data_IF_688007805188
#
_entry.id   IF_688007805188
#
_cell.length_a   1.000
_cell.length_b   1.000
_cell.length_c   1.000
_cell.angle_alpha   90.00
_cell.angle_beta   90.00
_cell.angle_gamma   90.00
#
_symmetry.space_group_name_H-M   'P 1'
#
loop_
_entity.id
_entity.type
_entity.pdbx_description
1 polymer ?
#
# COMPACT_ATOMS: atom_id res chain seq x y z
N UNK A 1 -9.01 0.60 20.61
CA UNK A 1 -8.31 0.33 19.58
C UNK A 1 -8.05 1.97 18.58
N UNK A 2 -7.08 2.04 17.49
CA UNK A 2 -6.55 2.50 16.75
C UNK A 2 -8.05 2.31 15.29
N UNK A 3 -8.48 3.03 14.51
CA UNK A 3 -8.95 2.57 13.35
C UNK A 3 -7.66 2.27 12.55
N UNK A 4 -8.15 0.99 11.51
CA UNK A 4 -6.91 0.94 10.39
C UNK A 4 -7.11 0.83 9.59
N UNK A 5 -6.25 1.70 8.81
CA UNK A 5 -6.00 2.58 7.14
C UNK A 5 -5.96 0.99 6.22
N UNK A 6 -6.97 1.34 5.17
CA UNK A 6 -7.06 -0.04 3.82
C UNK A 6 -6.27 0.65 3.00
N UNK A 7 -5.20 0.09 2.29
CA UNK A 7 -4.12 0.46 1.16
C UNK A 7 -4.78 -0.87 0.44
N UNK A 8 -5.25 -0.49 -1.06
CA UNK A 8 -5.30 -1.55 -2.50
C UNK A 8 -4.43 -0.48 -2.94
N UNK A 9 -3.36 -1.95 -3.26
CA UNK A 9 -1.83 -1.78 -4.26
C UNK A 9 -2.12 -2.73 -5.31
N UNK A 10 -1.45 -2.32 -6.07
CA UNK A 10 -1.13 -3.38 -7.59
C UNK A 10 -2.04 -3.73 -8.67
N UNK A 11 -3.46 -2.07 -8.70
CA UNK A 11 -4.71 -1.70 -9.25
C UNK A 11 -4.60 -2.45 -10.68
N UNK A 12 -5.01 -3.18 -11.33
CA UNK A 12 -4.63 -3.10 -12.82
C UNK A 12 -6.21 -2.87 -13.85
N UNK A 13 -7.16 -2.89 -13.17
CA UNK A 13 -8.13 -2.86 -14.30
C UNK A 13 -9.21 -1.27 -13.14
N UNK A 14 -10.24 -0.95 -14.10
CA UNK A 14 -11.25 -0.04 -13.68
C UNK A 14 -12.10 -1.13 -12.44
N UNK A 15 -12.51 -1.82 -12.99
CA UNK A 15 -13.28 -2.73 -11.85
C UNK A 15 -12.44 -2.60 -10.39
N UNK A 16 -11.66 -3.48 -10.35
CA UNK A 16 -11.12 -3.82 -9.22
C UNK A 16 -10.60 -2.22 -8.40
N UNK A 17 -10.57 -1.03 -9.23
CA UNK A 17 -10.72 0.37 -8.50
C UNK A 17 -11.80 0.78 -7.64
N UNK A 18 -12.65 0.32 -8.99
CA UNK A 18 -13.93 1.04 -8.36
C UNK A 18 -14.82 0.00 -7.23
N UNK A 19 -13.92 -1.30 -7.00
CA UNK A 19 -14.79 -2.14 -5.92
C UNK A 19 -14.36 -1.36 -4.63
N UNK A 20 -12.54 -1.17 -4.74
CA UNK A 20 -12.10 -0.98 -3.64
C UNK A 20 -12.55 0.66 -2.97
N UNK A 21 -12.63 1.47 -4.27
CA UNK A 21 -12.76 2.61 -4.09
C UNK A 21 -14.42 2.93 -3.10
N UNK A 22 -15.25 1.86 -3.37
CA UNK A 22 -16.51 1.88 -3.04
C UNK A 22 -16.68 1.45 -1.71
N UNK A 23 -15.44 0.47 -1.01
CA UNK A 23 -14.97 -0.17 0.44
C UNK A 23 -14.57 1.41 1.26
N UNK A 24 -14.18 2.56 0.56
CA UNK A 24 -13.24 3.77 0.91
C UNK A 24 -12.35 3.23 1.54
N UNK A 25 -11.30 2.98 1.08
CA UNK A 25 -10.18 2.18 1.33
C UNK A 25 -9.18 3.76 1.24
N UNK A 26 -8.43 4.19 1.95
CA UNK A 26 -7.28 5.30 1.94
C UNK A 26 -6.53 6.10 0.87
N UNK A 27 -5.90 4.48 0.43
CA UNK A 27 -4.92 4.52 -0.48
C UNK A 27 -5.12 3.83 -1.71
N UNK A 28 -5.06 3.97 -2.69
CA UNK A 28 -5.21 2.99 -3.94
C UNK A 28 -3.97 3.31 -5.28
N UNK A 29 -3.55 2.19 -5.62
CA UNK A 29 -2.16 1.88 -6.08
C UNK A 29 -1.59 1.52 -7.11
N UNK A 30 -0.85 2.35 -8.19
CA UNK A 30 -0.40 1.47 -9.17
C UNK A 30 1.30 0.85 -9.01
N UNK A 31 1.67 -0.15 -9.90
CA UNK A 31 2.73 -0.73 -10.26
C UNK A 31 3.38 0.06 -11.48
N UNK A 32 4.21 1.00 -10.93
CA UNK A 32 5.17 2.00 -11.80
C UNK A 32 5.99 1.29 -12.76
N UNK A 33 6.60 0.48 -12.28
CA UNK A 33 7.60 -0.49 -13.42
C UNK A 33 6.75 -1.13 -13.99
N UNK A 34 5.80 -1.81 -14.10
CA UNK A 34 4.97 -2.21 -15.70
C UNK A 34 4.70 -1.20 -15.74
N UNK A 35 3.94 0.14 -15.91
CA UNK A 35 3.98 1.69 -16.48
C UNK A 35 5.36 1.73 -17.46
N UNK A 36 6.31 2.12 -16.69
CA UNK A 36 7.30 2.30 -17.60
C UNK A 36 7.76 1.03 -18.86
N UNK A 37 7.60 -0.26 -18.39
CA UNK A 37 7.65 -1.70 -19.50
C UNK A 37 6.17 -1.11 -20.97
N UNK A 38 5.22 -0.50 -20.33
CA UNK A 38 4.10 -0.13 -21.58
C UNK A 38 3.73 1.24 -21.18
N UNK A 39 3.96 2.06 -21.31
CA UNK A 39 3.47 3.37 -21.32
C UNK A 39 2.10 3.47 -21.81
N UNK A 40 1.51 2.85 -22.41
CA UNK A 40 -0.08 2.86 -22.80
C UNK A 40 -1.21 3.11 -21.49
N UNK A 41 -0.27 2.15 -20.29
CA UNK A 41 -1.10 2.25 -19.39
C UNK A 41 -1.37 3.59 -18.46
N UNK A 42 -0.10 4.58 -18.74
CA UNK A 42 -0.09 5.79 -18.34
C UNK A 42 -1.50 5.88 -18.49
N UNK A 43 -1.71 6.08 -19.98
CA UNK A 43 -3.71 6.50 -20.15
C UNK A 43 -4.72 5.80 -19.21
N UNK A 44 -4.71 4.21 -19.28
CA UNK A 44 -5.44 3.76 -18.61
C UNK A 44 -5.61 4.32 -16.68
N UNK A 45 -4.54 4.21 -16.15
CA UNK A 45 -4.33 4.87 -15.27
C UNK A 45 -4.82 5.97 -14.50
N UNK A 46 -4.27 6.74 -15.97
CA UNK A 46 -5.33 8.58 -15.54
C UNK A 46 -6.86 8.46 -15.84
N UNK A 47 -7.23 7.42 -16.56
CA UNK A 47 -8.79 7.31 -16.46
C UNK A 47 -9.01 6.99 -15.22
N UNK A 48 -8.36 5.76 -14.84
CA UNK A 48 -8.82 4.96 -13.26
C UNK A 48 -8.97 6.61 -12.39
N UNK A 49 -8.19 6.79 -12.09
CA UNK A 49 -8.27 8.06 -11.31
C UNK A 49 -9.07 9.10 -11.66
N UNK A 50 -9.00 9.44 -12.63
CA UNK A 50 -10.65 10.85 -13.02
C UNK A 50 -11.96 10.34 -12.89
N UNK A 51 -12.12 8.92 -12.66
CA UNK A 51 -13.36 8.49 -12.45
C UNK A 51 -13.60 8.05 -10.79
N UNK A 52 -12.54 7.99 -10.20
CA UNK A 52 -12.61 7.91 -8.87
C UNK A 52 -12.18 9.02 -7.38
N UNK A 53 -13.27 9.07 -6.41
CA UNK A 53 -13.28 10.15 -5.64
C UNK A 53 -13.12 9.22 -4.25
N UNK A 54 -12.63 9.87 -3.61
CA UNK A 54 -12.10 9.25 -2.15
C UNK A 54 -10.65 8.54 -1.44
N UNK A 55 -10.16 7.60 -2.24
CA UNK A 55 -8.53 7.29 -1.95
C UNK A 55 -7.49 8.58 -2.52
N UNK A 56 -6.48 8.77 -1.47
CA UNK A 56 -5.51 8.76 -1.95
C UNK A 56 -4.53 7.96 -3.05
N UNK A 57 -3.98 8.46 -4.33
CA UNK A 57 -3.39 7.75 -5.52
C UNK A 57 -2.11 7.20 -4.92
N UNK A 58 -1.61 6.37 -4.73
CA UNK A 58 0.16 5.96 -4.80
C UNK A 58 0.82 5.26 -6.01
N UNK A 59 1.73 5.49 -6.13
CA UNK A 59 2.85 3.91 -6.97
C UNK A 59 3.35 3.54 -6.02
N UNK A 60 4.05 2.05 -6.61
CA UNK A 60 5.08 1.42 -5.73
C UNK A 60 5.86 0.85 -7.09
N UNK A 61 7.40 0.86 -6.68
CA UNK A 61 8.26 0.58 -7.61
C UNK A 61 9.48 -0.18 -7.25
N UNK A 62 9.88 -0.95 -7.66
CA UNK A 62 11.36 -1.74 -7.14
C UNK A 62 12.57 -1.67 -7.27
N UNK A 63 12.85 -0.15 -8.29
CA UNK A 63 14.05 0.39 -8.24
C UNK A 63 14.59 0.95 -7.20
N UNK A 64 15.65 0.35 -7.16
CA UNK A 64 17.23 1.44 -6.10
C UNK A 64 17.07 3.13 -6.38
N UNK A 65 16.59 3.60 -7.70
CA UNK A 65 17.00 5.20 -8.11
C UNK A 65 15.41 5.41 -8.45
N UNK A 66 15.46 6.58 -8.14
CA UNK A 66 14.33 7.54 -8.38
C UNK A 66 14.91 8.55 -9.85
N UNK A 67 14.17 7.87 -10.62
CA UNK A 67 14.95 8.86 -12.11
C UNK A 67 13.95 9.69 -12.12
N UNK A 68 14.50 10.62 -13.35
CA UNK A 68 13.41 11.05 -13.71
C UNK A 68 11.72 10.73 -14.93
N UNK A 69 12.46 9.67 -15.07
CA UNK A 69 11.32 8.48 -15.55
C UNK A 69 9.97 8.58 -14.46
N UNK A 70 10.07 8.25 -13.12
CA UNK A 70 9.37 7.81 -12.39
C UNK A 70 8.99 9.23 -11.79
N UNK A 71 9.70 9.89 -11.87
CA UNK A 71 9.27 11.80 -11.40
C UNK A 71 7.80 12.09 -12.23
N UNK A 72 8.17 11.56 -13.72
CA UNK A 72 7.52 12.23 -14.88
C UNK A 72 6.05 11.45 -14.32
N UNK A 73 6.00 9.95 -14.03
CA UNK A 73 4.76 9.43 -13.87
C UNK A 73 4.06 9.91 -12.77
N UNK A 74 4.46 10.28 -11.51
CA UNK A 74 3.97 10.77 -10.40
C UNK A 74 3.52 12.07 -10.59
N UNK A 75 4.53 12.94 -11.28
CA UNK A 75 3.52 13.92 -11.58
C UNK A 75 2.52 14.08 -12.74
N UNK A 76 2.53 13.13 -13.30
CA UNK A 76 1.55 12.90 -14.98
C UNK A 76 0.53 12.34 -13.82
N UNK A 77 0.37 11.36 -12.74
CA UNK A 77 -0.96 10.87 -12.42
C UNK A 77 -1.14 11.64 -11.27
N UNK A 78 -0.56 12.64 -11.08
CA UNK A 78 -0.48 13.46 -9.61
C UNK A 78 -0.75 12.48 -8.27
N UNK A 79 -0.14 11.53 -8.18
CA UNK A 79 0.37 10.44 -6.95
C UNK A 79 0.51 11.40 -5.52
N UNK A 80 0.24 10.87 -4.58
CA UNK A 80 0.19 11.34 -3.39
C UNK A 80 1.36 10.81 -2.51
N UNK A 81 1.35 9.30 -2.82
CA UNK A 81 2.51 8.57 -2.29
C UNK A 81 3.18 7.66 -3.35
N UNK A 82 4.37 7.41 -3.01
CA UNK A 82 5.15 6.40 -3.53
C UNK A 82 5.74 5.07 -2.71
N UNK A 83 5.57 4.44 -2.80
CA UNK A 83 6.17 2.58 -2.13
C UNK A 83 7.65 2.61 -2.80
N UNK A 84 8.57 2.33 -1.95
CA UNK A 84 10.15 2.00 -2.25
C UNK A 84 10.88 0.64 -1.28
N UNK A 85 11.51 0.55 -2.02
CA UNK A 85 12.76 -0.03 -1.04
C UNK A 85 13.59 0.76 -0.23
N UNK A 86 13.53 -0.31 0.66
CA UNK A 86 14.64 0.26 2.15
C UNK A 86 16.30 0.92 1.43
N UNK A 87 16.11 0.67 0.40
CA UNK A 87 18.31 1.23 -0.74
C UNK A 87 17.61 2.41 -1.35
N UNK A 88 16.41 3.08 -1.66
CA UNK A 88 16.10 4.27 -2.35
C UNK A 88 16.62 5.51 -1.84
N UNK A 89 17.79 5.77 -2.25
CA UNK A 89 17.46 7.18 -2.11
C UNK A 89 16.38 8.24 -2.67
N UNK A 90 15.52 8.66 -1.26
CA UNK A 90 14.68 9.29 -1.63
C UNK A 90 14.60 10.63 -2.50
N UNK A 91 14.17 11.18 -3.13
CA UNK A 91 14.14 12.43 -4.13
C UNK A 91 13.32 13.95 -2.91
N UNK A 92 14.20 14.29 -2.18
CA UNK A 92 13.35 15.29 -1.52
C UNK A 92 12.88 16.45 -2.44
N UNK A 93 12.99 16.52 -3.47
CA UNK A 93 12.07 17.39 -4.43
C UNK A 93 10.87 16.92 -5.04
N UNK A 94 10.18 15.89 -4.20
CA UNK A 94 9.09 15.53 -4.25
C UNK A 94 8.22 15.52 -2.88
N UNK A 95 7.12 16.61 -2.67
CA UNK A 95 6.34 16.78 -1.66
C UNK A 95 5.50 15.52 -1.79
N UNK A 96 5.83 14.31 -1.61
CA UNK A 96 5.05 13.23 -1.67
C UNK A 96 5.36 12.22 -0.14
N UNK A 97 4.19 11.81 0.13
CA UNK A 97 4.36 10.42 1.21
C UNK A 97 4.96 9.07 0.72
N UNK A 98 5.99 8.54 1.62
CA UNK A 98 6.74 7.81 1.23
C UNK A 98 6.56 6.18 2.16
N UNK A 99 6.19 5.52 1.67
CA UNK A 99 6.06 4.33 1.98
C UNK A 99 7.50 3.56 2.04
N UNK A 100 8.44 3.11 2.72
CA UNK A 100 9.54 2.35 2.68
C UNK A 100 9.07 0.57 3.13
N UNK A 101 8.90 -0.62 1.85
CA UNK A 101 9.03 -1.79 1.96
C UNK A 101 9.71 -2.37 2.51
N UNK A 102 9.82 -3.27 3.76
CA UNK A 102 11.01 -4.11 4.23
C UNK A 102 10.52 -5.59 4.67
N UNK A 103 11.18 -6.19 4.65
CA UNK A 103 10.98 -7.68 5.16
C UNK A 103 11.46 -8.49 6.52
N UNK A 104 12.68 -7.14 6.65
CA UNK A 104 13.30 -7.55 8.12
C UNK A 104 12.82 -6.38 9.27
N UNK A 105 13.37 -6.87 10.89
CA UNK A 105 13.14 -6.04 11.69
C UNK A 105 14.54 -4.86 11.47
N UNK A 106 15.74 -5.83 11.00
CA UNK A 106 16.89 -4.88 10.72
C UNK A 106 16.88 -4.10 9.85
N UNK A 107 16.22 -4.16 8.57
CA UNK A 107 16.03 -2.84 7.80
C UNK A 107 15.33 -1.70 8.32
N UNK A 108 14.31 -2.40 9.32
CA UNK A 108 13.24 -1.23 10.03
C UNK A 108 14.63 -0.33 10.90
N UNK A 109 15.59 -0.93 11.68
CA UNK A 109 16.79 -0.32 12.22
C UNK A 109 17.25 0.56 11.83
N UNK A 110 17.51 0.09 10.27
CA UNK A 110 18.74 1.07 9.83
C UNK A 110 17.87 2.49 8.64
N UNK A 111 16.68 2.00 8.65
CA UNK A 111 15.71 2.92 7.36
C UNK A 111 16.07 4.93 8.18
N UNK A 112 15.72 5.20 7.08
CA UNK A 112 15.46 6.89 7.49
C UNK A 112 14.56 7.16 8.39
N UNK A 113 14.77 7.71 9.82
CA UNK A 113 13.51 7.67 10.75
C UNK A 113 12.49 8.29 10.57
N UNK A 114 11.82 8.95 9.50
CA UNK A 114 10.78 9.80 9.46
C UNK A 114 9.94 8.73 7.87
N UNK A 115 9.58 7.31 8.39
CA UNK A 115 8.95 6.89 6.98
C UNK A 115 7.79 5.80 7.74
N UNK A 116 7.05 6.03 7.13
CA UNK A 116 5.67 4.77 7.18
C UNK A 116 6.60 3.57 6.48
N UNK A 117 6.01 2.64 7.27
CA UNK A 117 6.84 1.21 6.75
C UNK A 117 5.67 0.89 5.86
N UNK A 118 6.23 -0.48 5.11
CA UNK A 118 5.47 -1.53 4.60
C UNK A 118 6.09 -2.95 4.74
N UNK A 119 5.25 -3.61 5.82
CA UNK A 119 6.06 -5.15 6.13
C UNK A 119 5.13 -5.91 4.89
N UNK A 120 5.81 -6.73 4.31
CA UNK A 120 5.49 -7.50 3.66
C UNK A 120 5.54 -9.23 3.86
N UNK A 121 6.89 -9.44 5.14
CA UNK A 121 6.65 -10.77 5.49
C UNK A 121 6.27 -10.11 7.31
N UNK A 122 5.91 -10.33 8.17
CA UNK A 122 5.11 -9.95 9.11
C UNK A 122 5.03 -10.93 10.28
N UNK A 123 5.34 -11.89 9.66
CA UNK A 123 6.22 -13.40 10.64
C UNK A 123 6.82 -12.74 11.61
N UNK A 124 7.66 -11.86 11.98
CA UNK A 124 7.83 -11.16 13.13
C UNK A 124 7.28 -9.68 13.32
N UNK A 125 6.26 -9.30 13.11
CA UNK A 125 5.31 -8.28 13.08
C UNK A 125 5.26 -7.88 14.78
N UNK A 126 5.93 -8.26 16.04
CA UNK A 126 6.09 -7.92 17.02
C UNK A 126 7.71 -7.54 17.37
N UNK A 127 8.41 -7.66 16.86
CA UNK A 127 9.71 -7.30 16.63
C UNK A 127 9.79 -6.07 15.59
N UNK A 128 8.86 -5.90 14.53
CA UNK A 128 8.96 -4.80 14.16
C UNK A 128 8.41 -3.69 14.77
N UNK A 129 6.98 -3.70 15.51
CA UNK A 129 6.65 -2.71 15.99
C UNK A 129 7.63 -2.22 17.05
N UNK A 130 8.36 -3.01 17.99
CA UNK A 130 9.46 -2.92 18.99
C UNK A 130 10.31 -1.98 18.88
N UNK A 131 11.32 -2.02 17.13
CA UNK A 131 12.07 -1.84 16.49
C UNK A 131 11.49 0.21 16.48
N UNK A 132 10.29 0.28 16.10
CA UNK A 132 9.65 1.47 15.81
C UNK A 132 8.61 2.54 16.57
N UNK A 133 8.80 1.34 17.64
CA UNK A 133 8.20 1.98 18.91
C UNK A 133 8.52 3.42 19.26
N UNK A 134 9.73 3.87 18.98
CA UNK A 134 10.71 5.06 19.55
C UNK A 134 10.31 6.12 18.19
N UNK A 135 9.90 5.46 17.00
CA UNK A 135 10.37 6.50 15.78
C UNK A 135 8.87 7.54 15.36
N UNK A 136 7.41 6.91 15.55
CA UNK A 136 6.61 8.08 15.53
C UNK A 136 6.24 7.18 13.83
N UNK A 137 6.23 6.34 13.31
CA UNK A 137 6.27 5.83 12.43
C UNK A 137 5.31 4.90 11.77
N UNK A 138 4.39 5.35 11.14
CA UNK A 138 2.99 3.98 10.59
C UNK A 138 3.56 2.98 9.64
N UNK A 139 3.17 1.89 10.72
CA UNK A 139 3.39 0.46 10.32
C UNK A 139 1.80 -0.16 9.24
N UNK A 140 2.58 -0.11 8.27
CA UNK A 140 1.59 -1.34 7.23
C UNK A 140 1.78 -2.31 7.02
N UNK A 141 0.86 -3.50 6.91
CA UNK A 141 1.15 -4.96 7.07
C UNK A 141 0.20 -5.02 5.65
N UNK A 142 1.23 -6.01 4.61
CA UNK A 142 0.56 -6.84 3.65
C UNK A 142 0.21 -7.93 3.88
N UNK A 143 -1.37 -7.88 3.68
CA UNK A 143 -2.39 -9.30 3.84
C UNK A 143 -1.86 -10.38 2.94
N UNK A 144 -1.19 -9.74 1.96
CA UNK A 144 -1.36 -10.92 0.85
C UNK A 144 0.09 -11.32 0.49
N UNK A 145 1.27 -10.85 1.59
CA UNK A 145 2.49 -11.59 1.80
C UNK A 145 2.17 -11.89 3.02
N UNK A 146 1.38 -11.84 4.01
CA UNK A 146 1.48 -12.12 5.36
C UNK A 146 1.20 -13.45 5.57
N UNK A 147 1.97 -14.13 6.88
CA UNK A 147 1.36 -15.43 7.07
C UNK A 147 0.47 -15.33 8.64
N UNK A 148 0.26 -14.23 9.12
CA UNK A 148 -0.62 -13.94 10.96
C UNK A 148 -2.02 -13.95 9.93
N UNK A 149 -2.67 -14.39 11.33
CA UNK A 149 -4.28 -14.44 10.72
C UNK A 149 -4.46 -12.87 10.68
N UNK A 150 -5.71 -12.63 10.30
CA UNK A 150 -6.09 -11.55 10.33
C UNK A 150 -6.37 -11.10 11.35
N UNK A 151 -6.95 -11.61 12.50
CA UNK A 151 -7.21 -11.30 14.07
C UNK A 151 -5.84 -10.62 14.56
N UNK A 152 -4.92 -11.26 14.40
CA UNK A 152 -3.22 -10.92 15.05
C UNK A 152 -2.89 -9.78 14.62
N UNK A 153 -2.70 -9.39 13.35
CA UNK A 153 -2.49 -8.08 12.24
C UNK A 153 -3.59 -6.92 13.26
N UNK A 154 -4.54 -7.28 12.83
CA UNK A 154 -5.83 -6.30 13.30
C UNK A 154 -5.81 -5.76 15.00
N UNK A 155 -5.39 -6.46 15.68
CA UNK A 155 -4.82 -6.62 17.17
C UNK A 155 -3.50 -5.99 17.40
N UNK A 156 -2.76 -5.61 16.41
CA UNK A 156 -1.27 -5.24 16.75
C UNK A 156 -1.57 -3.49 16.56
N UNK A 157 -0.11 -3.42 17.02
CA UNK A 157 -0.22 -1.82 17.32
C UNK A 157 0.37 -1.48 15.34
N UNK A 158 -0.78 -1.18 14.31
CA UNK A 158 0.18 -0.88 13.48
C UNK A 158 -1.46 0.30 12.80
N UNK A 159 -0.75 1.00 11.50
CA UNK A 159 -1.91 2.01 11.44
C UNK A 159 -2.78 1.50 10.23
N UNK A 160 -2.37 0.15 9.73
CA UNK A 160 -3.05 -0.42 8.48
C UNK A 160 -2.92 -1.51 8.08
N UNK A 161 -3.15 -2.00 6.87
CA UNK A 161 -3.08 -3.19 6.07
C UNK A 161 -3.17 -2.99 4.85
N UNK A 162 -2.26 -3.94 3.82
CA UNK A 162 -2.48 -3.61 2.57
C UNK A 162 -3.05 -4.86 2.04
N UNK A 163 -4.03 -4.93 0.68
CA UNK A 163 -4.38 -5.60 0.03
C UNK A 163 -3.98 -5.41 -1.19
N UNK A 164 -4.15 -6.36 -2.23
CA UNK A 164 -3.59 -6.35 -3.70
C UNK A 164 -4.87 -6.38 -4.13
N UNK A 165 -4.80 -5.30 -5.52
CA UNK A 165 -6.08 -5.48 -6.31
C UNK A 165 -4.80 -6.67 -7.31
N UNK A 166 -5.66 -7.55 -8.22
CA UNK A 166 -4.80 -8.72 -9.42
C UNK A 166 -3.29 -9.25 -8.78
N UNK A 167 -4.25 -10.52 -8.72
CA UNK A 167 -3.93 -12.07 -9.79
C UNK A 167 -5.15 -12.30 -10.46
N UNK A 168 -4.72 -12.11 -11.54
CA UNK A 168 -5.56 -12.84 -12.48
C UNK A 168 -5.11 -13.97 -13.28
N UNK A 169 -5.21 -15.03 -11.87
CA UNK A 169 -5.00 -16.33 -12.33
C UNK A 169 -5.70 -16.99 -13.87
N UNK A 170 -7.14 -16.02 -14.45
CA UNK A 170 -7.82 -15.82 -15.49
C UNK A 170 -8.58 -14.28 -15.35
N UNK A 171 -9.12 -14.26 -16.52
CA UNK A 171 -9.73 -12.99 -16.75
C UNK A 171 -11.09 -13.60 -16.17
N UNK A 172 -11.70 -12.26 -15.02
CA UNK A 172 -12.69 -12.51 -14.49
C UNK A 172 -12.82 -13.20 -13.04
N UNK A 173 -11.67 -13.80 -12.15
CA UNK A 173 -11.64 -14.29 -11.36
C UNK A 173 -10.56 -14.22 -10.07
N UNK A 174 -10.81 -12.52 -9.84
CA UNK A 174 -10.47 -12.22 -7.96
C UNK A 174 -10.61 -12.93 -7.32
N UNK A 175 -10.64 -13.38 -6.67
CA UNK A 175 -11.21 -14.42 -4.89
C UNK A 175 -11.88 -12.74 -4.25
N UNK A 176 -12.89 -12.29 -5.22
CA UNK A 176 -13.61 -11.33 -4.51
C UNK A 176 -14.28 -11.96 -2.69
N UNK A 177 -14.83 -13.29 -2.45
CA UNK A 177 -15.19 -13.65 -1.73
C UNK A 177 -13.65 -13.47 -0.16
N UNK A 178 -12.89 -13.73 -0.80
CA UNK A 178 -11.44 -13.37 0.52
C UNK A 178 -11.19 -12.35 1.01
N UNK A 179 -11.73 -11.46 -0.42
CA UNK A 179 -11.68 -9.56 0.13
C UNK A 179 -12.62 -9.30 0.93
N UNK A 180 -13.73 -9.27 1.06
CA UNK A 180 -14.80 -9.17 1.04
C UNK A 180 -14.75 -9.75 2.36
N UNK A 181 -14.57 -10.77 2.97
CA UNK A 181 -14.12 -11.23 4.25
C UNK A 181 -13.17 -10.42 5.13
N UNK A 182 -12.11 -9.90 4.39
CA UNK A 182 -11.10 -9.38 5.12
C UNK A 182 -11.39 -7.74 4.86
N UNK A 183 -12.11 -7.10 4.30
CA UNK A 183 -12.81 -5.58 4.38
C UNK A 183 -14.12 -5.64 5.41
N UNK A 184 -14.47 -6.58 4.94
CA UNK A 184 -16.04 -6.67 6.25
C UNK A 184 -15.57 -6.95 7.73
N UNK A 185 -14.31 -7.62 7.70
CA UNK A 185 -13.61 -7.80 9.20
C UNK A 185 -12.71 -6.46 9.64
N UNK A 186 -12.45 -5.87 8.98
CA UNK A 186 -11.39 -4.62 8.79
C UNK A 186 -12.43 -3.37 9.36
N UNK A 187 -13.56 -3.58 8.37
CA UNK A 187 -14.55 -2.39 9.12
C UNK A 187 -15.10 -2.71 10.33
N UNK A 188 -15.88 -3.79 10.73
CA UNK A 188 -16.82 -4.20 11.88
C UNK A 188 -15.06 -3.91 12.92
N UNK A 189 -13.84 -4.26 12.85
CA UNK A 189 -12.96 -3.87 13.57
C UNK A 189 -12.85 -2.77 14.19
N UNK A 190 -12.97 -1.70 12.99
CA UNK A 190 -13.22 0.01 13.15
C UNK A 190 -14.01 0.51 13.75
N UNK A 191 -15.37 0.17 13.46
CA UNK A 191 -16.55 0.43 14.25
C UNK A 191 -16.08 0.40 15.62
N UNK A 192 -15.84 -1.13 15.88
CA UNK A 192 -15.64 -1.16 17.20
C UNK A 192 -14.93 -0.28 17.89
N UNK A 193 -14.09 0.42 17.29
CA UNK A 193 -12.69 1.57 17.57
C UNK A 193 -13.40 2.91 18.10
N UNK A 194 -14.58 3.02 16.79
CA UNK A 194 -15.25 4.34 17.12
C UNK A 194 -16.40 4.52 17.92
N UNK A 195 -16.75 3.09 19.01
CA UNK A 195 -17.70 3.15 19.85
C UNK A 195 -17.31 3.80 21.38
#
# INVERSE_FOLDING_TARGET
MAIKKIMANKINSLTDARYFAAWNVDYLGFDLDVVLQNLELLNSYREIIEWLVGPKFLGSTSRLHIGQEIIDIINSLNLDALIVNEFVEKNLSLEIEYFTQINTPEEAATGNIINNFLIADASELSKFISVNQHNSCNIFVDLNQCNLSLEKVLNSDIAGVVLHGGLEEKVGLMDFDQLDHYLEKISEYNELCDA
#
